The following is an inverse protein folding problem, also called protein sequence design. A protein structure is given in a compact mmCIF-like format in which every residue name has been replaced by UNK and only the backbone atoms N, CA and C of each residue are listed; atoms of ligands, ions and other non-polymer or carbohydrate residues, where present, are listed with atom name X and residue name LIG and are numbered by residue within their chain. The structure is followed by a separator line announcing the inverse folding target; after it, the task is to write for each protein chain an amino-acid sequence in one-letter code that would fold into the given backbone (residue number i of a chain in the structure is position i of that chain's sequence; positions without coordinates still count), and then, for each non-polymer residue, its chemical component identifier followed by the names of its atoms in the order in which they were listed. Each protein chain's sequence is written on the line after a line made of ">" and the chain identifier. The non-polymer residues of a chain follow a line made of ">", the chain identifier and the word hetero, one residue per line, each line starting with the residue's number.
data_IF_411812681363
#
_entry.id   IF_411812681363
#
_cell.length_a   1.000
_cell.length_b   1.000
_cell.length_c   1.000
_cell.angle_alpha   90.00
_cell.angle_beta   90.00
_cell.angle_gamma   90.00
#
_symmetry.space_group_name_H-M   'P 1'
#
loop_
_entity.id
_entity.type
_entity.pdbx_description
1 polymer ?
#
# COMPACT_ATOMS: atom_id res chain seq x y z
N UNK A 1 25.98 -42.75 15.99
CA UNK A 1 26.05 -42.60 14.65
C UNK A 1 24.85 -41.16 14.59
N UNK A 2 23.83 -41.22 15.33
CA UNK A 2 22.41 -41.15 14.68
C UNK A 2 22.59 -39.03 15.08
N UNK A 3 23.56 -39.01 16.15
CA UNK A 3 23.31 -37.11 17.27
C UNK A 3 24.25 -36.27 15.72
N UNK A 4 25.15 -37.05 15.59
CA UNK A 4 26.61 -35.94 14.39
C UNK A 4 25.78 -36.30 13.28
N UNK A 5 24.81 -37.34 12.76
CA UNK A 5 24.29 -36.96 11.19
C UNK A 5 23.31 -36.03 11.15
N UNK A 6 22.17 -35.80 12.72
CA UNK A 6 21.69 -35.06 12.66
C UNK A 6 21.81 -33.88 13.28
N UNK A 7 23.45 -33.15 13.78
CA UNK A 7 24.23 -32.00 13.59
C UNK A 7 24.58 -31.54 12.31
N UNK A 8 25.18 -32.41 11.35
CA UNK A 8 25.15 -32.06 9.95
C UNK A 8 24.07 -32.09 9.56
N UNK A 9 23.04 -32.87 9.47
CA UNK A 9 21.71 -32.65 8.51
C UNK A 9 20.95 -30.77 9.50
N UNK A 10 21.43 -30.32 10.26
CA UNK A 10 20.33 -29.38 10.78
C UNK A 10 21.65 -28.36 10.27
N UNK A 11 22.91 -28.47 10.40
CA UNK A 11 23.68 -27.40 9.51
C UNK A 11 23.21 -27.29 8.06
N UNK A 12 23.57 -28.57 7.58
CA UNK A 12 23.53 -27.91 5.92
C UNK A 12 21.67 -28.06 5.47
N UNK A 13 20.74 -27.93 6.38
CA UNK A 13 19.58 -27.55 6.23
C UNK A 13 19.46 -26.37 6.82
N UNK A 14 20.14 -25.48 8.07
CA UNK A 14 20.01 -24.06 8.08
C UNK A 14 20.86 -23.38 6.75
N UNK A 15 22.15 -23.75 5.99
CA UNK A 15 22.27 -23.09 4.73
C UNK A 15 21.72 -23.22 3.21
N UNK A 16 20.31 -24.17 3.24
CA UNK A 16 19.77 -23.96 2.30
C UNK A 16 18.44 -23.72 2.38
N UNK A 17 18.21 -23.36 4.22
CA UNK A 17 16.39 -22.83 3.56
C UNK A 17 16.71 -21.21 3.59
N UNK A 18 16.02 -21.37 2.61
CA UNK A 18 15.74 -19.64 1.87
C UNK A 18 14.72 -18.81 2.90
N UNK A 19 15.52 -17.62 2.41
CA UNK A 19 14.04 -16.24 3.14
C UNK A 19 13.97 -15.25 1.89
N UNK A 20 12.85 -14.88 1.98
CA UNK A 20 11.71 -13.76 1.10
C UNK A 20 10.82 -13.58 1.89
N UNK A 21 11.15 -11.54 1.76
CA UNK A 21 10.57 -10.69 3.18
C UNK A 21 9.37 -9.80 1.65
N UNK A 22 8.55 -10.12 1.88
CA UNK A 22 7.72 -9.41 1.25
C UNK A 22 7.40 -8.16 1.40
N UNK A 23 7.46 -6.99 1.15
CA UNK A 23 6.08 -5.84 1.93
C UNK A 23 5.09 -5.37 1.02
N UNK A 24 3.75 -5.32 1.41
CA UNK A 24 3.14 -5.08 1.18
C UNK A 24 1.85 -3.58 1.26
N UNK A 25 2.05 -2.64 0.74
CA UNK A 25 1.85 -1.28 0.66
C UNK A 25 0.31 -1.33 -0.28
N UNK A 26 0.06 0.00 -0.19
CA UNK A 26 -0.85 0.20 -1.16
C UNK A 26 -1.17 1.98 -0.45
N UNK A 27 -2.23 2.54 -1.36
CA UNK A 27 -2.68 3.54 -1.15
C UNK A 27 -3.68 3.65 -0.08
N UNK A 28 -4.82 4.49 0.86
CA UNK A 28 -5.61 4.28 1.30
C UNK A 28 -6.81 3.47 0.79
N UNK A 29 -7.58 2.76 1.31
CA UNK A 29 -8.55 1.98 1.13
C UNK A 29 -8.43 1.03 -0.16
N UNK A 30 -6.80 0.50 -0.28
CA UNK A 30 -6.28 -0.24 -1.79
C UNK A 30 -6.96 -1.64 -1.04
N UNK A 31 -7.53 -2.15 -0.35
CA UNK A 31 -7.46 -3.49 0.24
C UNK A 31 -6.31 -4.11 0.41
N UNK A 32 -5.17 -3.69 1.36
CA UNK A 32 -4.03 -4.58 1.70
C UNK A 32 -4.10 -5.94 2.59
N UNK A 33 -5.14 -5.53 3.36
CA UNK A 33 -5.54 -6.19 4.57
C UNK A 33 -6.46 -7.97 3.89
N UNK A 34 -6.99 -7.49 2.95
CA UNK A 34 -8.08 -8.24 2.03
C UNK A 34 -7.16 -9.17 1.38
N UNK A 35 -6.17 -8.53 0.72
CA UNK A 35 -4.70 -8.81 -0.18
C UNK A 35 -4.15 -10.23 0.48
N UNK A 36 -3.50 -9.60 2.01
CA UNK A 36 -2.66 -10.24 2.72
C UNK A 36 -3.57 -11.50 3.00
N UNK A 37 -4.97 -11.05 3.86
CA UNK A 37 -5.51 -12.72 4.20
C UNK A 37 -5.93 -13.81 2.98
N UNK A 38 -6.12 -12.98 2.18
CA UNK A 38 -6.41 -13.73 0.83
C UNK A 38 -5.22 -14.33 0.16
N UNK A 39 -3.86 -14.03 0.61
CA UNK A 39 -2.79 -14.12 -0.32
C UNK A 39 -2.15 -15.53 1.01
N UNK A 40 -2.49 -15.49 1.82
CA UNK A 40 -1.92 -16.52 2.96
C UNK A 40 -3.03 -17.60 2.85
N UNK A 41 -4.17 -17.57 2.76
CA UNK A 41 -5.28 -18.43 2.31
C UNK A 41 -5.15 -19.86 1.79
N UNK A 42 -4.90 -19.18 0.94
CA UNK A 42 -4.59 -19.58 -0.51
C UNK A 42 -3.23 -20.78 -0.84
N UNK A 43 -2.38 -19.74 0.26
CA UNK A 43 -1.28 -20.24 0.08
C UNK A 43 -1.24 -22.05 1.19
N UNK A 44 -2.16 -21.23 2.55
CA UNK A 44 -2.23 -22.46 3.29
C UNK A 44 -3.54 -23.36 2.58
N UNK A 45 -3.88 -23.67 2.03
CA UNK A 45 -5.08 -24.04 1.26
C UNK A 45 -4.79 -24.89 0.10
N UNK A 46 -3.37 -25.05 -0.66
CA UNK A 46 -2.73 -25.20 -1.97
C UNK A 46 -3.37 -27.32 -1.70
N UNK A 47 -3.43 -27.79 -1.12
CA UNK A 47 -4.03 -28.93 -0.98
C UNK A 47 -5.11 -29.46 -1.12
N UNK A 48 -6.51 -27.95 -0.72
CA UNK A 48 -7.91 -28.51 -0.83
C UNK A 48 -8.54 -27.85 -1.78
N UNK A 49 -7.67 -27.91 -2.61
CA UNK A 49 -8.69 -27.63 -4.49
C UNK A 49 -8.38 -25.99 -4.35
N UNK A 50 -7.10 -25.32 -3.98
CA UNK A 50 -6.86 -23.91 -4.32
C UNK A 50 -7.06 -24.08 -5.99
N UNK A 51 -7.91 -22.71 -5.92
CA UNK A 51 -7.78 -22.25 -7.63
C UNK A 51 -6.69 -21.52 -8.15
N UNK A 52 -5.59 -22.24 -8.09
CA UNK A 52 -4.41 -21.17 -8.26
C UNK A 52 -3.43 -21.90 -10.24
N UNK A 53 -4.27 -21.99 -10.87
CA UNK A 53 -3.78 -22.58 -12.10
C UNK A 53 -2.66 -21.61 -12.77
N UNK A 54 -2.34 -20.52 -12.58
CA UNK A 54 -1.26 -19.82 -13.08
C UNK A 54 0.25 -19.44 -11.74
N UNK A 55 0.05 -20.35 -10.84
CA UNK A 55 0.91 -20.49 -10.11
C UNK A 55 1.68 -21.69 -9.90
N UNK A 56 2.61 -21.53 -10.68
CA UNK A 56 3.64 -22.96 -11.22
C UNK A 56 4.38 -23.88 -10.38
N UNK A 57 4.50 -23.19 -9.03
CA UNK A 57 5.16 -24.19 -8.19
C UNK A 57 3.94 -25.19 -7.72
N UNK A 58 2.68 -24.56 -7.76
CA UNK A 58 1.28 -25.93 -7.23
C UNK A 58 1.14 -26.50 -8.66
N UNK A 59 1.13 -25.73 -9.92
CA UNK A 59 0.52 -26.39 -11.14
C UNK A 59 1.22 -27.88 -11.41
N UNK A 60 2.70 -27.77 -11.28
CA UNK A 60 3.65 -28.60 -11.44
C UNK A 60 4.13 -29.60 -9.95
N UNK A 61 2.97 -29.78 -8.86
CA UNK A 61 2.87 -30.37 -8.18
C UNK A 61 4.21 -30.58 -6.96
N UNK A 62 5.16 -29.30 -7.16
CA UNK A 62 6.41 -29.01 -6.19
C UNK A 62 5.98 -28.68 -4.78
N UNK A 63 4.65 -27.69 -4.62
CA UNK A 63 4.53 -26.87 -3.10
C UNK A 63 4.03 -28.34 -2.52
N UNK A 64 4.65 -29.00 -1.46
CA UNK A 64 4.10 -29.87 -0.68
C UNK A 64 3.25 -29.58 0.92
N UNK A 65 3.57 -28.50 0.97
CA UNK A 65 2.77 -27.97 2.20
C UNK A 65 3.18 -26.56 2.59
N UNK A 66 2.44 -25.80 3.09
CA UNK A 66 2.69 -24.82 4.05
C UNK A 66 1.86 -24.42 5.58
N UNK A 67 2.99 -24.21 6.10
CA UNK A 67 2.36 -23.67 7.25
C UNK A 67 3.14 -22.22 7.71
N UNK A 68 1.69 -21.65 8.94
CA UNK A 68 2.67 -20.44 9.70
C UNK A 68 2.99 -20.96 10.64
N UNK A 69 4.22 -19.96 10.79
CA UNK A 69 5.44 -20.49 11.65
C UNK A 69 5.76 -18.84 12.24
N UNK A 70 6.76 -19.21 13.77
CA UNK A 70 6.78 -17.65 14.59
C UNK A 70 7.55 -16.91 13.35
N UNK A 71 6.97 -15.50 13.90
CA UNK A 71 8.06 -14.30 13.17
C UNK A 71 9.29 -14.39 14.31
N UNK A 72 10.56 -13.50 13.86
CA UNK A 72 11.43 -13.36 13.97
C UNK A 72 11.85 -12.02 14.83
N UNK A 73 11.08 -10.88 14.06
CA UNK A 73 10.88 -9.82 14.88
C UNK A 73 10.03 -9.72 15.85
N UNK A 74 10.56 -9.78 17.23
CA UNK A 74 9.02 -9.64 18.24
C UNK A 74 8.69 -8.31 18.65
N UNK A 75 9.48 -7.44 18.25
CA UNK A 75 8.70 -5.95 18.41
C UNK A 75 7.80 -5.73 17.20
N UNK A 76 7.80 -6.29 16.15
CA UNK A 76 6.74 -5.99 15.23
C UNK A 76 5.00 -6.92 15.48
N UNK A 77 3.98 -6.33 15.72
CA UNK A 77 3.20 -7.05 16.06
C UNK A 77 2.45 -8.02 14.70
N UNK A 78 1.92 -8.86 15.22
CA UNK A 78 1.47 -10.26 13.98
C UNK A 78 0.24 -9.58 13.08
N UNK A 79 0.42 -9.98 12.31
CA UNK A 79 -0.76 -9.74 11.25
C UNK A 79 -1.77 -10.70 11.56
N UNK A 80 -2.91 -10.14 12.29
CA UNK A 80 -4.25 -10.53 12.36
C UNK A 80 -5.16 -11.22 11.45
N UNK A 81 -4.78 -11.99 11.13
CA UNK A 81 -5.29 -13.00 9.72
C UNK A 81 -6.41 -14.25 10.79
N UNK A 82 -6.46 -14.76 11.60
CA UNK A 82 -7.51 -15.35 12.05
C UNK A 82 -9.04 -14.26 12.37
N UNK A 83 -8.97 -13.28 12.48
CA UNK A 83 -9.81 -11.99 12.65
C UNK A 83 -10.38 -11.71 11.51
N UNK A 84 -9.64 -11.52 10.08
CA UNK A 84 -9.70 -11.45 9.00
C UNK A 84 -10.43 -12.73 8.26
N UNK A 85 -10.04 -13.82 8.60
CA UNK A 85 -10.82 -15.06 8.48
C UNK A 85 -12.36 -14.93 8.84
N UNK A 86 -12.03 -14.39 10.52
CA UNK A 86 -13.38 -14.37 11.24
C UNK A 86 -14.52 -13.40 10.09
N UNK A 87 -14.03 -12.44 10.18
CA UNK A 87 -14.75 -11.60 9.25
C UNK A 87 -15.92 -12.13 8.43
N UNK A 88 -14.72 -12.67 7.56
CA UNK A 88 -14.89 -12.95 5.78
C UNK A 88 -15.97 -14.54 5.81
N UNK A 89 -16.34 -14.92 7.23
CA UNK A 89 -17.01 -16.10 7.17
C UNK A 89 -18.23 -15.67 8.11
N UNK A 90 -18.11 -14.08 8.64
CA UNK A 90 -19.04 -13.84 9.70
C UNK A 90 -20.46 -13.96 8.89
N UNK A 91 -22.09 -13.86 9.65
CA UNK A 91 -22.65 -14.27 9.24
C UNK A 91 -23.50 -12.29 9.69
N UNK A 92 -23.73 -11.72 8.64
CA UNK A 92 -23.32 -11.16 7.38
C UNK A 92 -22.12 -11.19 7.77
N UNK A 93 -21.00 -11.64 6.21
CA UNK A 93 -19.79 -11.54 6.24
C UNK A 93 -19.19 -10.21 5.71
N UNK A 94 -17.80 -9.62 6.52
CA UNK A 94 -17.48 -8.70 6.46
C UNK A 94 -16.20 -8.17 6.11
N UNK A 95 -15.83 -6.82 5.36
CA UNK A 95 -14.01 -6.65 4.97
C UNK A 95 -13.26 -6.44 6.32
N UNK A 96 -12.14 -7.30 6.17
CA UNK A 96 -11.05 -7.52 7.34
C UNK A 96 -10.49 -5.85 7.55
N UNK A 97 -10.85 -5.88 9.27
CA UNK A 97 -10.31 -4.35 9.71
C UNK A 97 -8.85 -3.77 9.34
N UNK A 98 -8.89 -2.42 8.69
CA UNK A 98 -7.49 -2.16 8.22
C UNK A 98 -6.39 -1.94 9.22
N UNK A 99 -5.21 -2.12 9.07
CA UNK A 99 -3.82 -2.51 9.62
C UNK A 99 -3.87 -1.01 10.17
N UNK A 100 -3.64 -0.79 11.31
CA UNK A 100 -3.31 0.43 11.60
C UNK A 100 -1.70 0.76 11.89
N UNK A 101 -0.81 0.11 11.77
CA UNK A 101 0.52 -0.14 11.75
C UNK A 101 1.18 -0.78 11.10
N UNK A 102 2.77 -1.47 11.47
CA UNK A 102 3.49 -2.81 10.48
C UNK A 102 2.82 -3.94 11.37
N UNK A 103 2.30 -4.88 10.86
CA UNK A 103 2.41 -5.96 11.47
C UNK A 103 3.14 -7.36 10.49
N UNK A 104 3.17 -8.41 10.67
CA UNK A 104 4.08 -9.30 9.70
C UNK A 104 3.34 -10.92 10.54
N UNK A 105 3.42 -11.30 9.10
CA UNK A 105 3.15 -12.69 9.38
C UNK A 105 4.31 -13.81 8.71
N UNK A 106 4.58 -14.94 9.29
CA UNK A 106 5.93 -15.54 8.55
C UNK A 106 4.88 -17.25 8.33
N UNK A 107 5.44 -17.76 6.85
CA UNK A 107 5.17 -19.16 6.55
C UNK A 107 6.40 -19.18 6.27
N UNK A 108 6.12 -20.71 6.71
CA UNK A 108 7.30 -22.01 6.00
C UNK A 108 6.35 -23.01 4.65
N UNK A 109 7.11 -22.63 2.78
CA UNK A 109 6.77 -23.55 2.36
C UNK A 109 7.91 -24.31 2.43
N UNK A 110 7.61 -25.84 2.40
CA UNK A 110 8.37 -26.75 1.85
C UNK A 110 8.09 -27.30 0.41
N UNK A 111 8.97 -27.12 -0.81
CA UNK A 111 8.60 -27.39 -1.85
C UNK A 111 9.92 -28.44 -2.17
N UNK A 112 9.77 -29.15 -3.51
CA UNK A 112 10.82 -29.85 -4.50
C UNK A 112 11.87 -29.09 -5.09
N UNK A 113 12.68 -29.26 -5.08
CA UNK A 113 13.58 -28.37 -5.96
C UNK A 113 14.11 -28.54 -7.21
N UNK A 114 14.00 -27.96 -8.21
CA UNK A 114 14.47 -28.21 -9.42
C UNK A 114 16.12 -28.38 -9.67
N UNK A 115 16.93 -27.70 -9.00
CA UNK A 115 18.16 -27.64 -8.82
C UNK A 115 19.03 -29.10 -8.81
N UNK A 116 19.62 -29.62 -10.15
CA UNK A 116 20.07 -30.83 -10.04
C UNK A 116 21.11 -30.87 -9.25
N UNK A 117 21.69 -30.33 -8.56
CA UNK A 117 22.93 -30.09 -7.38
C UNK A 117 22.30 -30.58 -6.29
N UNK A 118 21.02 -29.50 -6.27
CA UNK A 118 20.49 -29.42 -4.84
C UNK A 118 19.67 -30.99 -4.48
N UNK A 119 19.22 -31.26 -5.74
CA UNK A 119 18.88 -33.10 -5.72
C UNK A 119 19.52 -34.38 -4.63
N UNK A 120 21.10 -33.99 -5.21
CA UNK A 120 21.86 -35.10 -5.46
C UNK A 120 22.22 -34.96 -3.48
N UNK A 121 21.90 -33.61 -2.28
CA UNK A 121 21.77 -33.34 -1.60
C UNK A 121 20.56 -33.73 -0.58
N UNK A 122 19.54 -33.07 -1.19
CA UNK A 122 18.25 -33.55 -0.30
C UNK A 122 17.10 -32.94 -1.14
N UNK A 123 15.84 -33.90 -1.53
CA UNK A 123 14.82 -33.51 -2.38
C UNK A 123 13.68 -32.84 -2.12
N UNK A 124 13.66 -31.97 -0.63
CA UNK A 124 12.92 -30.91 -0.36
C UNK A 124 13.62 -30.05 0.26
N UNK A 125 13.32 -28.25 -0.34
CA UNK A 125 13.75 -27.48 0.57
C UNK A 125 12.49 -26.75 1.72
N UNK A 126 12.68 -25.44 1.90
CA UNK A 126 12.22 -24.89 2.63
C UNK A 126 12.21 -23.47 2.53
N UNK A 127 11.39 -22.72 1.60
CA UNK A 127 11.14 -21.04 1.81
C UNK A 127 10.62 -20.58 2.93
N UNK A 128 11.28 -19.59 3.91
CA UNK A 128 10.52 -19.06 4.67
C UNK A 128 10.30 -17.56 4.23
N UNK A 129 8.80 -17.39 4.32
CA UNK A 129 8.12 -16.28 3.53
C UNK A 129 8.20 -15.19 4.67
N UNK A 130 8.18 -13.97 4.79
CA UNK A 130 7.39 -13.14 5.87
C UNK A 130 6.81 -11.89 4.85
N UNK A 131 5.49 -11.75 5.41
CA UNK A 131 5.23 -10.75 4.72
C UNK A 131 4.53 -9.54 5.74
N UNK A 132 5.17 -8.39 5.20
CA UNK A 132 5.02 -7.69 6.06
C UNK A 132 4.09 -6.56 5.23
N UNK A 133 3.11 -5.95 6.56
CA UNK A 133 2.22 -4.76 6.14
C UNK A 133 2.52 -3.47 6.48
N UNK A 134 2.15 -2.47 5.71
CA UNK A 134 2.73 -1.27 6.51
C UNK A 134 1.69 -0.09 5.81
N UNK A 135 1.54 1.20 6.37
CA UNK A 135 0.84 2.08 6.22
C UNK A 135 1.09 2.97 4.27
N UNK A 136 0.49 2.63 3.49
CA UNK A 136 1.14 3.37 2.67
C UNK A 136 1.10 4.99 2.58
N UNK A 137 0.64 5.59 3.81
CA UNK A 137 0.87 6.65 4.31
C UNK A 137 2.36 6.96 4.80
N UNK A 138 3.01 6.11 5.61
CA UNK A 138 4.11 6.27 5.62
C UNK A 138 5.24 6.37 4.72
N UNK A 139 4.74 5.92 2.93
CA UNK A 139 5.97 6.03 2.04
C UNK A 139 5.60 7.35 1.32
N UNK A 140 4.67 7.64 1.64
CA UNK A 140 4.42 9.51 1.21
C UNK A 140 5.40 10.56 2.15
N UNK A 141 5.75 10.25 3.34
CA UNK A 141 6.98 10.77 4.47
C UNK A 141 8.45 10.25 3.89
N UNK A 142 8.80 9.60 2.55
CA UNK A 142 10.04 9.36 2.36
C UNK A 142 10.73 10.38 1.37
N UNK A 143 9.91 11.30 0.83
CA UNK A 143 10.70 12.40 0.10
C UNK A 143 10.88 13.75 1.30
N UNK A 144 10.35 13.49 1.88
CA UNK A 144 10.45 14.74 3.04
C UNK A 144 12.28 14.51 3.64
N UNK A 145 12.94 13.49 3.27
CA UNK A 145 14.48 13.55 4.04
C UNK A 145 15.04 14.39 2.56
N UNK A 146 14.38 14.82 1.78
CA UNK A 146 15.13 15.40 0.70
C UNK A 146 14.50 17.34 0.34
N UNK A 147 13.62 17.43 1.67
CA UNK A 147 13.20 18.35 1.95
C UNK A 147 13.57 19.07 2.90
N UNK A 148 13.30 20.30 2.41
CA UNK A 148 13.30 21.34 3.85
C UNK A 148 11.75 21.56 4.79
N UNK A 149 12.02 22.29 5.92
CA UNK A 149 10.67 22.82 6.01
C UNK A 149 9.88 23.67 5.16
N UNK A 150 10.44 24.63 4.92
CA UNK A 150 10.05 25.48 4.10
C UNK A 150 9.87 25.41 2.74
N UNK A 151 10.59 24.33 2.19
CA UNK A 151 10.15 23.56 0.85
C UNK A 151 8.81 23.21 1.04
N UNK A 152 8.98 22.00 1.61
CA UNK A 152 7.67 21.43 2.29
C UNK A 152 6.56 22.55 2.40
N UNK A 153 6.33 23.21 2.79
CA UNK A 153 5.60 24.26 3.65
C UNK A 153 4.93 24.79 2.29
N UNK A 154 5.69 25.24 1.24
CA UNK A 154 5.39 25.88 0.17
C UNK A 154 4.73 24.95 -0.74
N UNK A 155 5.40 23.87 -0.89
CA UNK A 155 4.35 22.44 -1.42
C UNK A 155 2.78 22.11 -0.80
N UNK A 156 2.86 21.93 0.38
CA UNK A 156 1.82 22.08 1.03
C UNK A 156 0.80 23.19 0.95
N UNK A 157 1.35 24.32 0.24
CA UNK A 157 0.58 25.76 0.19
C UNK A 157 -0.16 25.75 -1.25
N UNK A 158 0.97 25.11 -1.61
CA UNK A 158 0.42 24.66 -3.29
C UNK A 158 -0.68 23.64 -3.76
N UNK A 159 -1.39 22.82 -2.71
CA UNK A 159 -2.31 21.54 -2.73
C UNK A 159 -3.68 22.89 -2.41
N UNK A 160 -3.44 23.49 -1.82
CA UNK A 160 -4.93 24.40 -1.17
C UNK A 160 -5.43 24.83 -2.85
N UNK A 161 -6.55 23.73 -3.15
CA UNK A 161 -7.22 24.45 -4.50
C UNK A 161 -8.29 23.37 -3.96
N UNK A 162 -9.65 23.61 -4.49
CA UNK A 162 -10.88 23.30 -4.63
C UNK A 162 -11.28 22.26 -3.43
N UNK A 163 -11.81 21.57 -3.22
CA UNK A 163 -12.24 20.98 -1.42
C UNK A 163 -11.63 21.41 -0.38
N UNK A 164 -9.99 20.97 -0.97
CA UNK A 164 -8.67 21.36 0.32
C UNK A 164 -8.84 22.56 1.06
N UNK A 165 -9.28 24.21 0.11
CA UNK A 165 -9.15 25.02 0.80
C UNK A 165 -10.49 25.28 1.56
N UNK A 166 -11.29 24.88 1.31
CA UNK A 166 -12.69 24.58 2.56
C UNK A 166 -12.69 24.14 3.61
N UNK A 167 -11.67 23.00 3.44
CA UNK A 167 -11.17 22.05 4.80
C UNK A 167 -10.36 22.75 5.51
N UNK A 168 -9.01 23.19 4.79
CA UNK A 168 -7.67 23.90 5.40
C UNK A 168 -8.51 25.13 6.31
N UNK A 169 -9.42 25.52 5.96
CA UNK A 169 -9.48 27.10 6.77
C UNK A 169 -10.01 27.38 8.13
N UNK A 170 -10.60 26.39 9.31
CA UNK A 170 -9.84 25.98 10.59
C UNK A 170 -8.50 26.08 11.00
N UNK A 171 -7.33 25.66 10.24
CA UNK A 171 -6.27 25.65 10.58
C UNK A 171 -5.51 26.44 10.05
N UNK A 172 -5.83 27.30 8.49
CA UNK A 172 -5.48 28.58 8.01
C UNK A 172 -5.94 29.65 9.06
N UNK A 173 -7.16 29.83 9.77
CA UNK A 173 -7.21 30.81 10.66
C UNK A 173 -6.78 31.00 12.08
N UNK A 174 -6.35 30.02 12.52
CA UNK A 174 -5.61 29.97 13.70
C UNK A 174 -3.57 30.16 13.06
N UNK A 175 -3.52 29.87 11.77
CA UNK A 175 -1.85 30.00 11.44
C UNK A 175 -1.99 31.75 11.45
N UNK A 176 -2.92 32.19 11.38
CA UNK A 176 -3.22 33.96 10.70
C UNK A 176 -2.83 34.48 12.46
N UNK A 177 -3.11 33.68 13.10
CA UNK A 177 -2.84 34.57 14.67
C UNK A 177 -1.58 34.86 15.44
N UNK A 178 -0.77 33.88 14.83
CA UNK A 178 0.67 33.71 15.18
C UNK A 178 1.50 33.85 14.30
N UNK A 179 2.14 35.01 15.14
CA UNK A 179 3.99 35.94 14.97
C UNK A 179 4.82 35.01 14.52
N UNK A 180 5.02 34.40 12.89
CA UNK A 180 6.48 33.26 13.19
C UNK A 180 7.74 33.35 14.18
N UNK A 181 8.34 34.66 14.07
CA UNK A 181 8.97 35.38 14.33
C UNK A 181 9.23 35.56 15.96
N UNK A 182 7.84 35.84 16.79
CA UNK A 182 7.54 35.69 17.99
C UNK A 182 7.93 34.27 18.85
N UNK A 183 8.56 34.39 20.10
CA UNK A 183 9.11 33.17 21.01
C UNK A 183 7.70 32.17 20.72
N UNK A 184 8.78 31.43 20.73
CA UNK A 184 7.66 29.97 20.53
C UNK A 184 6.67 29.45 22.24
N UNK A 185 5.83 29.46 21.72
CA UNK A 185 4.23 29.42 22.12
C UNK A 185 3.76 27.79 22.23
N UNK A 186 3.95 26.88 23.26
CA UNK A 186 4.38 25.58 22.87
C UNK A 186 2.66 25.24 22.80
N UNK A 187 1.51 26.16 23.41
CA UNK A 187 0.41 25.66 23.31
C UNK A 187 -0.62 25.89 22.16
N UNK A 188 -0.05 27.21 21.77
CA UNK A 188 -0.77 27.63 20.49
C UNK A 188 0.16 26.58 19.32
N UNK A 189 1.10 26.61 19.30
CA UNK A 189 1.90 25.64 18.50
C UNK A 189 1.24 24.36 18.37
N UNK A 190 0.64 23.72 19.29
CA UNK A 190 -0.22 22.13 19.69
C UNK A 190 -1.73 22.34 18.69
N UNK A 191 -2.48 23.22 19.37
CA UNK A 191 -3.59 23.73 18.78
C UNK A 191 -3.90 23.74 17.49
N UNK A 192 -2.70 24.45 16.75
CA UNK A 192 -2.45 24.85 14.88
C UNK A 192 -2.16 23.43 14.64
N UNK A 193 -1.48 22.87 15.16
CA UNK A 193 -1.00 21.44 14.71
C UNK A 193 -1.98 20.39 14.74
N UNK A 194 -2.82 20.53 15.63
CA UNK A 194 -4.14 19.65 16.05
C UNK A 194 -4.84 19.75 14.65
N UNK A 195 -5.43 21.39 14.53
CA UNK A 195 -6.28 21.62 13.50
C UNK A 195 -5.48 21.40 11.96
N UNK A 196 -4.27 21.48 11.73
CA UNK A 196 -3.69 20.78 10.97
C UNK A 196 -3.91 19.26 10.58
N UNK A 197 -3.89 18.13 11.33
CA UNK A 197 -4.25 17.13 11.80
C UNK A 197 -5.29 16.60 11.39
N UNK A 198 -6.81 17.69 12.31
CA UNK A 198 -8.02 17.50 11.76
C UNK A 198 -8.19 17.51 10.13
N UNK A 199 -7.42 18.68 9.49
CA UNK A 199 -7.44 19.06 7.96
C UNK A 199 -7.02 17.44 7.39
N UNK A 200 -5.89 17.30 8.09
CA UNK A 200 -5.43 15.80 7.20
C UNK A 200 -6.12 14.72 7.10
N UNK A 201 -6.95 14.30 8.81
CA UNK A 201 -8.09 13.49 8.42
C UNK A 201 -9.11 13.72 7.56
N UNK A 202 -10.02 14.90 7.44
CA UNK A 202 -10.47 15.36 6.55
C UNK A 202 -10.26 14.89 4.85
N UNK A 203 -9.11 15.09 4.45
CA UNK A 203 -8.99 15.23 3.25
C UNK A 203 -8.90 13.59 3.03
N UNK A 204 -8.43 12.42 4.03
CA UNK A 204 -8.78 11.36 4.00
C UNK A 204 -9.90 10.64 3.85
N UNK A 205 -10.84 11.32 4.75
CA UNK A 205 -12.36 10.56 4.72
C UNK A 205 -12.83 11.37 3.60
N UNK A 206 -12.21 12.26 2.80
CA UNK A 206 -13.33 12.75 1.52
C UNK A 206 -12.34 12.39 0.22
N UNK A 207 -11.56 10.90 0.35
CA UNK A 207 -11.07 9.99 -0.46
C UNK A 207 -9.95 10.30 -1.16
N UNK A 208 -9.04 11.69 -0.68
CA UNK A 208 -7.80 11.84 -1.14
C UNK A 208 -6.63 11.23 -0.43
N UNK A 209 -5.90 10.38 -1.70
CA UNK A 209 -4.55 9.83 -1.02
C UNK A 209 -3.10 10.71 -1.01
N UNK A 210 -3.05 11.90 -1.14
CA UNK A 210 -1.66 12.07 -0.70
C UNK A 210 -1.95 13.06 0.46
N UNK A 211 -1.57 12.69 1.68
CA UNK A 211 -1.46 13.13 2.96
C UNK A 211 -0.20 12.95 3.82
N UNK A 212 0.08 14.34 4.12
CA UNK A 212 1.43 14.07 4.31
C UNK A 212 1.65 15.12 5.30
N UNK A 213 2.63 15.10 6.97
CA UNK A 213 2.67 13.75 7.22
C UNK A 213 2.01 12.39 6.93
N UNK A 214 2.05 11.76 6.73
CA UNK A 214 1.33 10.28 6.87
C UNK A 214 1.44 9.63 8.28
N UNK A 215 2.08 10.35 9.10
CA UNK A 215 2.12 9.59 10.46
C UNK A 215 1.24 10.42 11.54
N UNK A 216 0.79 11.87 10.67
CA UNK A 216 -0.23 12.91 11.01
C UNK A 216 -1.66 11.94 11.50
N UNK A 217 -2.18 11.03 10.69
CA UNK A 217 -3.18 10.59 10.33
C UNK A 217 -3.30 8.87 11.15
N UNK A 218 -2.29 8.41 10.90
CA UNK A 218 -1.54 7.15 11.01
C UNK A 218 -0.88 7.05 12.69
N UNK A 219 -0.67 7.28 13.27
CA UNK A 219 0.52 7.88 14.34
C UNK A 219 1.19 6.64 14.78
N UNK A 220 0.58 5.22 15.34
CA UNK A 220 1.27 4.24 15.42
C UNK A 220 1.73 4.29 17.10
N UNK A 221 2.92 4.15 17.47
CA UNK A 221 3.30 4.25 18.47
C UNK A 221 3.98 5.23 18.77
N UNK A 222 3.55 6.91 18.04
CA UNK A 222 3.97 8.05 17.79
C UNK A 222 2.51 8.81 18.81
N UNK A 223 1.53 8.03 18.84
CA UNK A 223 0.14 8.57 19.43
C UNK A 223 0.55 9.57 20.62
N UNK A 224 0.14 11.05 20.30
CA UNK A 224 0.49 11.74 21.53
C UNK A 224 1.77 12.61 21.37
N UNK A 225 2.61 11.90 20.96
CA UNK A 225 4.33 12.75 20.82
C UNK A 225 4.46 14.25 20.38
N UNK A 226 5.24 14.59 20.99
CA UNK A 226 5.04 16.19 20.35
C UNK A 226 6.04 16.34 19.04
N UNK A 227 6.48 15.48 18.90
CA UNK A 227 7.23 15.12 17.04
C UNK A 227 6.91 15.37 16.22
N UNK A 228 5.13 15.07 16.32
CA UNK A 228 3.68 15.41 15.65
C UNK A 228 3.01 16.35 15.85
N UNK A 229 4.00 17.57 16.41
CA UNK A 229 3.35 19.17 16.57
C UNK A 229 3.50 19.84 15.84
N UNK A 230 4.04 19.70 14.46
CA UNK A 230 4.29 20.52 13.32
C UNK A 230 3.32 20.56 12.35
N UNK A 231 3.32 21.81 11.55
CA UNK A 231 2.45 22.05 10.62
C UNK A 231 3.46 23.08 9.48
N UNK A 232 2.87 22.45 7.89
CA UNK A 232 3.29 23.84 7.21
C UNK A 232 2.84 25.36 7.47
N UNK A 233 4.03 25.94 6.98
CA UNK A 233 3.14 27.69 7.39
C UNK A 233 3.12 27.78 5.93
N UNK A 234 1.73 28.67 6.22
CA UNK A 234 0.79 28.67 4.67
C UNK A 234 1.07 30.08 3.94
N UNK A 235 1.76 31.01 4.50
CA UNK A 235 2.26 32.31 4.18
C UNK A 235 3.86 32.62 3.97
N UNK A 236 4.24 31.43 3.69
CA UNK A 236 5.83 31.35 3.45
C UNK A 236 6.59 32.62 2.69
N UNK A 237 5.64 32.50 1.35
CA UNK A 237 6.33 33.42 0.53
C UNK A 237 5.76 34.99 0.80
N UNK A 238 5.31 35.26 1.45
CA UNK A 238 4.77 36.38 2.01
C UNK A 238 5.60 37.19 3.69
N UNK A 239 6.65 36.38 4.07
CA UNK A 239 7.45 37.21 4.74
C UNK A 239 9.26 37.23 4.54
N UNK A 240 9.39 36.43 3.29
CA UNK A 240 10.99 36.34 2.92
C UNK A 240 11.60 35.19 3.52
N UNK A 241 11.73 34.18 2.59
CA UNK A 241 12.32 32.86 2.49
C UNK A 241 13.67 33.37 3.60
N UNK A 242 14.90 33.78 3.64
CA UNK A 242 15.51 33.43 4.24
C UNK A 242 15.99 34.43 5.66
N UNK A 243 14.55 35.41 5.95
CA UNK A 243 13.89 34.93 7.26
C UNK A 243 13.70 34.36 8.33
N UNK A 244 12.80 33.80 7.41
CA UNK A 244 12.33 32.31 7.79
C UNK A 244 13.80 31.37 7.41
N UNK A 245 14.10 31.06 7.31
CA UNK A 245 15.54 30.28 7.28
C UNK A 245 16.14 30.39 8.68
N UNK A 246 16.47 31.68 9.01
CA UNK A 246 17.77 31.79 9.92
C UNK A 246 17.08 32.27 11.09
N UNK A 247 15.46 32.07 11.29
CA UNK A 247 15.05 32.16 12.09
C UNK A 247 15.72 31.48 13.27
N UNK A 248 15.68 32.02 15.10
CA UNK A 248 16.14 31.62 16.16
C UNK A 248 15.27 30.27 16.53
N UNK A 249 16.07 28.72 16.83
CA UNK A 249 15.15 28.16 17.05
C UNK A 249 14.18 28.09 18.28
N UNK A 250 13.89 29.15 19.03
CA UNK A 250 13.25 29.71 19.97
C UNK A 250 11.86 30.44 19.24
N UNK A 251 12.02 30.63 18.14
CA UNK A 251 10.69 30.83 17.73
C UNK A 251 9.48 30.68 17.39
N UNK A 252 8.50 30.76 17.17
CA UNK A 252 7.13 29.39 16.83
C UNK A 252 7.93 28.58 15.11
N UNK A 253 8.09 29.86 13.91
CA UNK A 253 8.81 29.04 13.03
C UNK A 253 10.20 28.17 13.14
N UNK A 254 10.66 28.76 14.12
CA UNK A 254 12.28 27.75 14.96
C UNK A 254 12.42 26.23 14.73
N UNK A 255 10.99 26.50 15.79
CA UNK A 255 10.45 25.39 16.72
C UNK A 255 9.72 24.29 15.50
N UNK A 256 9.15 24.72 14.90
CA UNK A 256 7.97 24.27 13.81
C UNK A 256 9.04 23.52 12.34
N UNK A 257 10.43 23.88 11.97
CA UNK A 257 11.41 23.68 11.42
C UNK A 257 12.78 22.60 12.34
N UNK A 258 12.47 22.74 13.72
CA UNK A 258 12.95 22.12 14.29
C UNK A 258 12.22 20.32 14.80
N UNK A 259 11.21 20.54 14.89
CA UNK A 259 10.13 19.68 15.37
C UNK A 259 10.37 18.71 13.29
N UNK A 260 10.08 19.16 12.62
CA UNK A 260 9.89 19.21 10.67
C UNK A 260 11.28 18.13 10.66
N UNK A 261 12.21 18.71 11.43
CA UNK A 261 14.05 18.24 10.92
C UNK A 261 13.94 16.90 11.73
N UNK A 262 13.27 17.17 13.20
CA UNK A 262 13.78 16.06 14.24
C UNK A 262 12.63 14.68 13.35
N UNK A 263 11.63 15.22 12.82
CA UNK A 263 10.82 13.99 12.11
C UNK A 263 11.03 13.32 11.16
N UNK A 264 11.69 13.86 10.15
CA UNK A 264 12.25 13.57 9.34
C UNK A 264 13.75 12.30 9.67
N UNK A 265 14.58 12.95 10.32
CA UNK A 265 15.88 12.41 11.06
C UNK A 265 15.76 11.28 11.83
N UNK A 266 14.75 10.97 12.65
CA UNK A 266 14.30 10.38 13.04
C UNK A 266 13.36 8.82 13.00
N UNK A 267 11.90 9.77 12.96
CA UNK A 267 10.75 8.93 12.28
C UNK A 267 11.22 8.33 11.35
N UNK A 268 10.95 8.97 9.85
CA UNK A 268 10.98 8.85 8.58
C UNK A 268 11.80 7.65 8.03
N UNK A 269 13.40 8.19 8.77
CA UNK A 269 14.75 8.10 8.33
C UNK A 269 14.89 6.31 9.11
N UNK A 270 14.30 6.52 10.31
CA UNK A 270 14.18 5.37 10.86
C UNK A 270 13.44 4.65 10.41
N UNK A 271 12.14 4.74 9.99
CA UNK A 271 10.98 3.78 9.40
C UNK A 271 11.74 2.91 8.28
N UNK A 272 12.90 4.00 7.20
CA UNK A 272 13.18 3.44 6.44
C UNK A 272 14.14 2.52 6.74
N UNK A 273 15.26 2.76 7.73
CA UNK A 273 16.41 1.96 8.23
C UNK A 273 16.08 0.52 8.68
N UNK A 274 15.22 0.63 9.76
CA UNK A 274 14.98 -0.82 10.17
C UNK A 274 13.15 -0.97 9.12
N UNK A 275 12.68 -1.04 8.21
CA UNK A 275 11.88 -1.84 7.36
C UNK A 275 12.04 -1.80 6.08
N UNK A 276 12.44 -0.76 5.06
CA UNK A 276 12.63 -0.68 3.95
C UNK A 276 13.64 -1.26 3.54
N UNK A 277 14.70 -1.18 3.70
CA UNK A 277 16.00 -1.77 3.00
C UNK A 277 16.26 -3.38 3.67
N UNK A 278 14.91 -3.52 3.96
CA UNK A 278 15.19 -5.29 4.44
C UNK A 278 14.43 -5.78 3.77
N UNK A 279 13.05 -5.12 3.07
CA UNK A 279 12.21 -6.22 2.09
C UNK A 279 13.07 -6.70 0.33
N UNK A 280 12.92 -8.14 0.23
CA UNK A 280 13.54 -8.11 -1.10
C UNK A 280 12.26 -8.03 -2.33
N UNK A 281 11.45 -7.73 -1.85
CA UNK A 281 10.36 -7.63 -2.98
C UNK A 281 9.25 -7.07 -2.28
N UNK A 282 8.49 -6.28 -3.30
CA UNK A 282 7.13 -4.86 -2.76
C UNK A 282 5.88 -5.17 -3.52
N UNK A 283 5.03 -5.43 -3.20
CA UNK A 283 3.96 -5.44 -4.13
C UNK A 283 3.07 -3.32 -3.49
N UNK A 284 2.82 -3.14 -4.51
CA UNK A 284 1.91 -1.55 -4.33
C UNK A 284 0.20 -1.76 -5.11
N UNK A 285 -0.52 -1.88 -4.13
CA UNK A 285 -1.81 -2.06 -4.49
C UNK A 285 -2.62 -0.61 -4.75
N UNK A 286 -3.44 -0.59 -5.95
CA UNK A 286 -3.68 0.75 -5.93
C UNK A 286 -5.40 0.86 -6.71
N UNK A 287 -6.15 1.26 -5.78
CA UNK A 287 -7.61 1.04 -6.42
C UNK A 287 -7.80 2.72 -6.60
N UNK A 288 -7.49 2.34 -8.24
CA UNK A 288 -8.07 3.12 -9.61
C UNK A 288 -9.64 2.81 -9.46
N UNK A 289 -10.36 2.91 -8.72
CA UNK A 289 -11.52 2.72 -9.12
C UNK A 289 -12.18 3.40 -8.62
N UNK A 290 -12.09 3.69 -7.24
CA UNK A 290 -12.86 4.92 -6.18
C UNK A 290 -12.21 6.19 -6.79
N UNK A 291 -10.63 6.74 -7.18
CA UNK A 291 -11.01 8.22 -7.67
C UNK A 291 -11.47 8.34 -9.12
N UNK A 292 -11.50 7.35 -9.61
CA UNK A 292 -12.57 7.95 -11.13
C UNK A 292 -14.07 7.73 -10.77
N UNK A 293 -14.40 7.46 -9.50
CA UNK A 293 -15.98 7.59 -9.29
C UNK A 293 -15.79 8.85 -8.95
N UNK A 294 -15.13 9.31 -7.85
CA UNK A 294 -15.06 10.47 -6.77
C UNK A 294 -14.70 11.75 -7.47
N UNK A 295 -13.89 11.51 -9.59
CA UNK A 295 -14.22 12.90 -10.24
C UNK A 295 -12.36 12.97 -10.19
N UNK A 296 -12.01 14.78 -10.98
CA UNK A 296 -10.48 15.23 -11.30
C UNK A 296 -10.16 15.22 -10.14
N UNK A 297 -10.63 15.81 -9.29
CA UNK A 297 -9.28 16.33 -8.13
C UNK A 297 -9.17 14.95 -7.61
N UNK A 298 -10.37 13.90 -7.13
CA UNK A 298 -9.67 12.79 -6.21
C UNK A 298 -8.38 11.87 -7.13
N UNK A 299 -8.82 11.90 -8.52
CA UNK A 299 -8.28 11.15 -9.58
C UNK A 299 -6.62 11.60 -9.20
N UNK A 300 -6.05 13.22 -9.77
CA UNK A 300 -5.26 13.87 -9.89
C UNK A 300 -4.99 13.68 -8.09
N UNK A 301 -5.18 13.32 -7.11
CA UNK A 301 -4.39 14.03 -6.13
C UNK A 301 -4.17 12.50 -5.90
N UNK A 302 -4.56 10.95 -6.06
CA UNK A 302 -4.11 10.08 -6.58
C UNK A 302 -2.71 9.82 -7.05
N UNK A 303 -3.09 10.38 -8.51
CA UNK A 303 -1.96 10.86 -9.18
C UNK A 303 -0.53 11.29 -8.35
N UNK A 304 -0.74 12.03 -7.75
CA UNK A 304 0.23 12.64 -6.94
C UNK A 304 0.30 11.48 -6.24
N UNK A 305 -0.11 11.56 -5.54
CA UNK A 305 0.51 10.13 -4.21
C UNK A 305 1.29 9.38 -4.96
N UNK A 306 0.84 8.86 -6.10
CA UNK A 306 1.96 7.59 -6.26
C UNK A 306 3.01 7.84 -6.89
N UNK A 307 2.88 9.27 -7.88
CA UNK A 307 3.96 9.88 -8.17
C UNK A 307 5.20 9.75 -7.34
N UNK A 308 4.65 10.27 -5.60
CA UNK A 308 5.61 11.03 -4.74
C UNK A 308 5.83 9.42 -4.17
N UNK A 309 5.00 8.40 -3.81
CA UNK A 309 5.34 6.83 -3.33
C UNK A 309 6.34 6.57 -4.63
N UNK A 310 6.59 6.62 -5.75
CA UNK A 310 7.25 6.22 -6.61
C UNK A 310 8.52 6.94 -6.70
N UNK A 311 8.97 7.76 -6.15
CA UNK A 311 10.05 9.02 -5.98
C UNK A 311 11.03 8.81 -4.95
N UNK A 312 10.06 7.54 -3.63
CA UNK A 312 10.71 7.01 -2.94
C UNK A 312 11.53 5.85 -3.43
N UNK A 313 11.24 5.12 -4.40
CA UNK A 313 11.32 4.13 -5.30
C UNK A 313 13.15 4.45 -6.22
N UNK A 314 13.31 5.98 -5.85
CA UNK A 314 14.42 6.29 -6.97
C UNK A 314 15.39 5.14 -6.92
N UNK A 315 15.77 4.29 -6.94
CA UNK A 315 17.23 3.90 -7.10
C UNK A 315 18.29 4.27 -8.11
N UNK A 316 18.13 5.57 -8.58
CA UNK A 316 19.10 5.91 -9.81
C UNK A 316 19.60 7.42 -9.55
N UNK A 317 19.44 8.05 -8.68
CA UNK A 317 20.07 9.73 -9.28
C UNK A 317 21.49 9.56 -7.27
N UNK A 318 22.54 10.12 -7.57
CA UNK A 318 23.42 10.35 -6.82
C UNK A 318 23.09 10.84 -5.69
N UNK A 319 22.42 10.62 -4.61
CA UNK A 319 21.73 11.13 -3.24
C UNK A 319 22.90 10.39 -2.16
N UNK A 320 23.03 11.46 -1.28
CA UNK A 320 23.66 10.83 -0.18
C UNK A 320 23.52 9.25 0.42
N UNK A 321 21.69 8.90 0.12
CA UNK A 321 21.00 7.77 0.05
C UNK A 321 21.49 6.95 -0.31
N UNK A 322 22.08 6.73 -1.48
CA UNK A 322 22.67 5.71 -2.46
C UNK A 322 24.01 5.22 -1.79
N UNK A 323 24.48 5.88 -1.09
CA UNK A 323 25.92 5.83 -0.29
C UNK A 323 25.74 4.68 1.20
N UNK A 324 24.10 5.44 1.64
CA UNK A 324 24.06 4.34 2.67
C UNK A 324 23.18 3.03 2.73
N UNK A 325 22.14 3.20 1.57
CA UNK A 325 21.28 2.25 1.06
C UNK A 325 20.94 1.39 0.13
N UNK A 326 21.54 0.48 -0.13
CA UNK A 326 21.23 0.63 -1.36
C UNK A 326 20.04 -0.58 -1.25
N UNK A 327 18.66 -0.35 -1.91
CA UNK A 327 17.49 -1.41 -1.49
C UNK A 327 17.78 -2.22 -2.72
N UNK A 328 17.33 -4.01 -2.09
CA UNK A 328 17.87 -5.12 -1.77
C UNK A 328 16.37 -5.54 -2.95
N UNK A 329 14.98 -4.72 -3.48
CA UNK A 329 14.21 -4.72 -4.20
C UNK A 329 14.65 -5.48 -5.55
N UNK A 330 14.48 -7.18 -5.19
CA UNK A 330 14.77 -7.66 -6.61
C UNK A 330 13.26 -7.72 -8.06
N UNK A 331 12.46 -7.76 -7.35
CA UNK A 331 10.85 -7.41 -7.72
C UNK A 331 9.60 -6.54 -7.34
N UNK A 332 8.95 -5.59 -7.98
CA UNK A 332 8.34 -4.56 -7.90
C UNK A 332 6.81 -5.03 -8.48
N UNK A 333 5.44 -5.32 -7.80
CA UNK A 333 4.63 -5.19 -8.59
C UNK A 333 3.83 -4.11 -8.29
N UNK A 334 2.84 -3.16 -9.18
CA UNK A 334 1.83 -3.07 -9.20
C UNK A 334 0.39 -3.66 -9.38
N UNK A 335 -1.08 -3.42 -8.27
CA UNK A 335 -2.04 -4.36 -8.86
C UNK A 335 -2.89 -3.49 -8.67
N UNK A 336 -3.68 -3.08 -9.59
CA UNK A 336 -5.06 -2.67 -9.48
C UNK A 336 -6.22 -3.58 -8.71
N UNK A 337 -6.33 -3.10 -7.76
CA UNK A 337 -7.09 -3.85 -6.62
C UNK A 337 -8.54 -3.48 -7.34
N UNK A 338 -9.45 -4.35 -6.50
CA UNK A 338 -10.95 -4.25 -7.07
C UNK A 338 -11.20 -5.12 -8.04
N UNK A 339 -10.64 -5.76 -8.88
CA UNK A 339 -10.88 -6.03 -10.16
C UNK A 339 -12.32 -6.92 -10.71
N UNK A 340 -12.99 -6.92 -9.58
CA UNK A 340 -14.55 -7.75 -9.25
C UNK A 340 -15.18 -7.18 -9.47
N UNK A 341 -14.85 -5.35 -9.61
CA UNK A 341 -16.07 -4.52 -9.26
C UNK A 341 -15.97 -4.02 -10.62
N UNK A 342 -15.83 -4.13 -11.75
CA UNK A 342 -15.79 -3.98 -12.96
C UNK A 342 -16.15 -5.44 -13.64
N UNK A 343 -16.57 -5.10 -14.97
CA UNK A 343 -17.09 -6.90 -15.88
C UNK A 343 -15.28 -7.14 -16.44
N UNK A 344 -15.51 -8.45 -16.87
CA UNK A 344 -13.89 -9.07 -17.30
C UNK A 344 -13.73 -8.45 -18.71
N UNK A 345 -14.11 -7.92 -19.61
CA UNK A 345 -13.88 -7.21 -20.59
C UNK A 345 -13.22 -5.62 -20.84
N UNK A 346 -13.37 -5.24 -19.06
CA UNK A 346 -12.69 -4.04 -18.97
C UNK A 346 -11.61 -4.18 -18.06
N UNK A 347 -11.01 -5.25 -17.67
CA UNK A 347 -9.85 -5.78 -17.02
C UNK A 347 -8.86 -5.56 -17.60
N UNK A 348 -8.69 -5.46 -18.66
CA UNK A 348 -7.43 -5.03 -19.85
C UNK A 348 -7.31 -3.48 -19.49
N UNK A 349 -8.48 -2.59 -19.70
CA UNK A 349 -8.57 -1.14 -19.54
C UNK A 349 -8.02 -1.07 -18.26
N UNK A 350 -8.25 -1.34 -17.02
CA UNK A 350 -7.98 -1.43 -15.89
C UNK A 350 -6.14 -1.04 -15.77
N UNK A 351 -5.63 -2.20 -16.14
CA UNK A 351 -4.16 -2.79 -16.30
C UNK A 351 -3.55 -1.43 -17.10
N UNK A 352 -4.39 -1.23 -18.42
CA UNK A 352 -3.50 -0.12 -19.08
C UNK A 352 -3.79 1.35 -18.61
N UNK A 353 -4.62 1.60 -17.58
CA UNK A 353 -4.54 2.57 -16.59
C UNK A 353 -3.51 2.85 -15.84
N UNK A 354 -3.26 1.51 -15.04
CA UNK A 354 -2.25 1.74 -13.64
C UNK A 354 -1.28 1.69 -14.76
N UNK A 355 -0.87 0.90 -16.13
CA UNK A 355 0.51 0.97 -16.07
C UNK A 355 1.19 2.77 -16.96
N UNK A 356 -0.31 3.50 -17.50
CA UNK A 356 0.12 4.59 -17.62
C UNK A 356 0.27 5.52 -16.15
N UNK A 357 -0.32 5.42 -15.41
CA UNK A 357 -0.18 5.85 -13.81
C UNK A 357 1.03 5.68 -13.42
N UNK A 358 1.94 4.58 -13.72
CA UNK A 358 2.75 4.10 -13.21
C UNK A 358 4.32 3.97 -14.03
N UNK A 359 4.28 4.81 -15.46
CA UNK A 359 4.52 4.89 -16.11
C UNK A 359 6.30 5.15 -16.20
N UNK A 360 6.54 6.72 -15.71
CA UNK A 360 7.91 7.02 -14.72
C UNK A 360 8.35 6.01 -14.75
N UNK A 361 7.75 5.60 -13.00
CA UNK A 361 8.28 4.51 -12.08
C UNK A 361 9.15 3.47 -12.78
N UNK A 362 8.43 2.69 -14.23
CA UNK A 362 8.35 1.69 -14.78
C UNK A 362 9.95 1.74 -15.79
N UNK A 363 10.28 3.06 -16.19
CA UNK A 363 11.46 3.44 -16.89
C UNK A 363 12.40 3.58 -16.10
N UNK A 364 12.34 4.05 -15.21
CA UNK A 364 13.43 4.21 -13.68
C UNK A 364 13.80 2.89 -13.26
N UNK A 365 13.12 2.02 -12.96
CA UNK A 365 13.03 0.40 -12.11
C UNK A 365 13.33 0.20 -13.36
N UNK A 366 13.00 -0.35 -14.46
CA UNK A 366 13.81 -1.15 -15.71
C UNK A 366 14.92 -0.68 -16.07
N UNK A 367 15.56 0.50 -15.80
CA UNK A 367 17.13 1.26 -15.51
C UNK A 367 17.84 0.85 -14.68
N UNK A 368 17.57 0.33 -13.38
CA UNK A 368 17.99 -0.20 -12.43
C UNK A 368 17.69 -1.99 -12.23
N UNK A 369 17.49 -2.64 -13.12
CA UNK A 369 17.56 -3.57 -13.69
C UNK A 369 16.56 -4.05 -12.26
N UNK A 370 15.65 -3.68 -12.08
CA UNK A 370 14.11 -4.04 -10.91
C UNK A 370 13.19 -4.48 -12.08
N UNK A 371 12.86 -6.08 -11.86
CA UNK A 371 11.43 -6.55 -12.34
C UNK A 371 10.75 -6.18 -12.15
N UNK A 372 9.67 -5.36 -12.95
CA UNK A 372 8.06 -4.95 -12.57
C UNK A 372 7.04 -5.29 -13.33
N UNK A 373 5.99 -5.31 -13.03
CA UNK A 373 4.67 -5.67 -13.45
C UNK A 373 3.47 -4.77 -12.78
N UNK A 374 2.73 -5.18 -13.86
CA UNK A 374 1.40 -4.27 -13.35
C UNK A 374 0.20 -5.53 -13.88
N UNK A 375 -0.59 -5.65 -12.70
CA UNK A 375 -2.15 -6.49 -12.66
C UNK A 375 -3.07 -5.74 -12.48
N UNK A 376 -4.01 -6.55 -12.74
CA UNK A 376 -5.33 -6.20 -12.31
C UNK A 376 -6.00 -7.25 -11.42
N UNK A 377 -6.39 -7.33 -10.32
CA UNK A 377 -6.53 -8.54 -9.39
C UNK A 377 -7.80 -8.03 -8.72
N UNK A 378 -8.48 -9.39 -8.03
CA UNK A 378 -9.79 -8.82 -6.87
C UNK A 378 -8.76 -10.35 -5.92
N UNK A 379 -8.39 -9.62 -4.76
CA UNK A 379 -7.73 -10.42 -3.62
C UNK A 379 -8.80 -11.52 -2.90
N UNK A 380 -9.83 -10.78 -2.97
CA UNK A 380 -10.86 -11.53 -2.60
C UNK A 380 -12.31 -11.36 -3.49
N UNK A 381 -12.94 -12.44 -4.14
CA UNK A 381 -14.02 -11.49 -4.98
C UNK A 381 -15.27 -11.54 -4.60
N UNK A 382 -15.86 -10.24 -4.66
CA UNK A 382 -17.05 -10.07 -3.91
C UNK A 382 -18.32 -10.20 -5.09
N UNK A 383 -18.14 -10.17 -5.93
CA UNK A 383 -19.03 -10.04 -7.42
C UNK A 383 -19.24 -11.32 -7.90
N UNK A 384 -20.15 -11.52 -8.63
CA UNK A 384 -20.66 -13.12 -9.81
C UNK A 384 -20.95 -11.90 -11.35
N UNK A 385 -20.57 -12.54 -12.32
CA UNK A 385 -20.62 -12.21 -13.51
C UNK A 385 -22.11 -12.31 -13.47
N UNK A 386 -22.74 -11.43 -14.42
CA UNK A 386 -24.08 -11.20 -14.74
C UNK A 386 -24.59 -10.66 -16.12
N UNK A 387 -25.90 -10.47 -16.08
CA UNK A 387 -26.26 -9.99 -17.24
C UNK A 387 -27.55 -8.84 -17.15
N UNK A 388 -27.43 -7.64 -17.60
CA UNK A 388 -28.82 -7.03 -17.90
C UNK A 388 -28.85 -6.26 -19.12
N UNK A 389 -30.20 -6.40 -19.31
CA UNK A 389 -30.96 -5.70 -20.28
C UNK A 389 -30.83 -4.45 -20.30
N UNK A 390 -30.54 -3.75 -21.65
CA UNK A 390 -30.53 -2.63 -21.63
C UNK A 390 -31.06 -2.03 -23.02
N UNK A 391 -32.46 -1.36 -23.14
CA UNK A 391 -32.61 -1.01 -24.64
C UNK A 391 -33.16 -2.56 -25.56
N UNK A 392 -33.29 -3.50 -24.92
CA UNK A 392 -33.47 -4.65 -25.65
C UNK A 392 -31.95 -5.81 -25.96
N UNK A 393 -30.74 -4.93 -25.65
CA UNK A 393 -29.40 -5.50 -25.92
C UNK A 393 -28.97 -5.98 -24.58
N UNK A 394 -28.55 -7.58 -24.15
CA UNK A 394 -27.91 -8.29 -23.63
C UNK A 394 -26.24 -7.50 -22.43
N UNK A 395 -26.29 -6.62 -22.17
CA UNK A 395 -25.26 -6.00 -21.90
C UNK A 395 -24.47 -7.07 -20.35
N UNK A 396 -23.13 -6.77 -20.29
CA UNK A 396 -22.30 -7.71 -19.37
C UNK A 396 -22.29 -6.94 -18.11
N UNK A 397 -22.88 -7.83 -16.52
CA UNK A 397 -23.02 -6.93 -15.17
C UNK A 397 -22.40 -7.88 -14.26
N UNK A 398 -22.56 -6.88 -13.29
CA UNK A 398 -21.89 -7.23 -11.80
C UNK A 398 -23.05 -7.77 -11.13
N UNK A 399 -23.17 -8.71 -10.27
CA UNK A 399 -24.13 -9.15 -9.32
C UNK A 399 -23.20 -9.31 -8.19
N UNK A 400 -23.67 -8.63 -6.85
CA UNK A 400 -23.17 -8.47 -5.47
C UNK A 400 -24.19 -7.98 -4.73
N UNK A 401 -23.61 -7.83 -3.07
CA UNK A 401 -24.08 -6.96 -1.92
C UNK A 401 -23.76 -5.92 -1.64
N UNK A 402 -24.78 -4.74 -1.76
CA UNK A 402 -23.70 -3.23 -1.69
C UNK A 402 -23.36 -3.13 -0.21
N UNK A 403 -22.52 -2.28 -0.39
CA UNK A 403 -21.78 -2.71 0.55
C UNK A 403 -22.53 -2.04 2.07
N UNK A 404 -23.12 -0.92 1.79
CA UNK A 404 -23.54 0.54 2.50
C UNK A 404 -25.05 0.04 3.31
N UNK A 405 -25.71 -0.71 2.24
CA UNK A 405 -27.33 -1.38 3.07
C UNK A 405 -27.34 -2.76 3.08
N UNK A 406 -26.51 -3.55 1.99
CA UNK A 406 -26.31 -5.03 1.83
C UNK A 406 -27.42 -5.74 0.87
N UNK A 407 -27.69 -4.50 0.23
CA UNK A 407 -29.38 -5.05 -0.51
C UNK A 407 -28.45 -5.75 -2.16
N UNK A 408 -29.12 -6.84 -2.29
CA UNK A 408 -28.39 -7.51 -3.79
C UNK A 408 -28.57 -6.13 -5.16
N UNK A 409 -27.48 -5.88 -5.40
CA UNK A 409 -27.45 -5.50 -6.38
C UNK A 409 -27.21 -6.18 -7.86
N UNK A 410 -27.49 -5.70 -9.25
CA UNK A 410 -27.21 -5.95 -10.57
C UNK A 410 -26.69 -4.57 -11.55
N UNK A 411 -25.61 -4.50 -11.70
CA UNK A 411 -25.51 -3.31 -12.09
C UNK A 411 -23.72 -3.66 -13.04
N UNK A 412 -24.24 -2.92 -14.45
CA UNK A 412 -23.51 -2.57 -14.97
C UNK A 412 -22.40 -0.95 -14.31
N UNK A 413 -21.11 -1.72 -14.12
CA UNK A 413 -20.76 -0.34 -13.09
C UNK A 413 -20.13 0.30 -14.38
N UNK A 414 -20.19 0.94 -15.59
CA UNK A 414 -19.94 1.43 -16.65
C UNK A 414 -18.49 1.12 -17.31
N UNK A 415 -17.52 2.44 -18.00
CA UNK A 415 -16.33 2.05 -19.00
C UNK A 415 -15.15 2.39 -17.65
N UNK A 416 -14.00 1.67 -17.77
CA UNK A 416 -13.42 2.16 -17.04
C UNK A 416 -11.96 2.59 -18.21
N UNK A 417 -11.51 3.75 -18.46
CA UNK A 417 -10.69 4.24 -19.54
C UNK A 417 -9.76 4.08 -19.35
N UNK A 418 -9.02 3.36 -21.02
CA UNK A 418 -7.65 2.89 -21.00
C UNK A 418 -6.58 3.43 -21.19
N UNK A 419 -6.86 4.90 -21.02
CA UNK A 419 -6.17 5.82 -20.80
C UNK A 419 -6.48 6.97 -20.01
N UNK A 420 -5.21 8.12 -19.52
CA UNK A 420 -5.52 8.64 -18.52
C UNK A 420 -6.70 9.96 -18.71
N UNK A 421 -7.66 9.87 -18.14
CA UNK A 421 -9.02 10.51 -18.85
C UNK A 421 -8.30 12.08 -18.43
N UNK A 422 -8.83 12.55 -20.46
CA UNK A 422 -9.08 13.75 -20.12
C UNK A 422 -9.81 14.74 -19.87
N UNK A 423 -10.06 16.06 -19.81
CA UNK A 423 -10.87 17.31 -19.50
C UNK A 423 -12.42 17.11 -20.08
N UNK A 424 -12.79 16.23 -21.39
CA UNK A 424 -13.78 15.82 -21.74
C UNK A 424 -14.23 14.91 -21.14
N UNK A 425 -14.03 13.51 -20.35
CA UNK A 425 -14.21 12.73 -20.34
C UNK A 425 -14.90 12.60 -18.76
N UNK A 426 -14.60 13.75 -17.99
CA UNK A 426 -15.23 13.93 -16.84
C UNK A 426 -16.43 15.12 -16.76
N UNK A 427 -16.29 15.71 -18.03
CA UNK A 427 -18.12 16.42 -18.34
C UNK A 427 -18.78 15.50 -18.51
N UNK A 428 -18.77 14.15 -19.14
CA UNK A 428 -19.60 13.35 -20.05
C UNK A 428 -19.87 12.38 -19.35
N UNK A 429 -19.08 11.83 -18.79
CA UNK A 429 -19.54 10.84 -17.77
C UNK A 429 -19.31 10.20 -16.23
N UNK A 430 -20.60 10.23 -15.77
CA UNK A 430 -20.34 9.78 -14.52
C UNK A 430 -20.27 8.67 -14.16
N UNK A 431 -19.17 8.21 -13.48
CA UNK A 431 -18.64 6.60 -12.92
C UNK A 431 -19.30 6.25 -11.71
N UNK A 432 -19.90 5.28 -11.87
CA UNK A 432 -20.77 4.77 -10.48
C UNK A 432 -20.63 2.94 -9.95
N UNK A 433 -19.28 3.23 -9.68
CA UNK A 433 -18.56 2.00 -8.88
C UNK A 433 -18.97 1.82 -7.81
N UNK A 434 -20.18 1.12 -7.43
CA UNK A 434 -20.48 0.38 -6.12
C UNK A 434 -19.00 -0.21 -5.15
N UNK A 435 -19.40 -0.44 -4.13
CA UNK A 435 -18.93 -0.93 -2.99
C UNK A 435 -19.55 -2.44 -2.97
N UNK A 436 -19.26 -3.64 -2.81
CA UNK A 436 -19.38 -5.20 -2.46
C UNK A 436 -19.36 -5.36 -1.49
N UNK A 437 -20.35 -5.80 -0.34
CA UNK A 437 -19.86 -6.75 0.64
C UNK A 437 -18.69 -7.80 0.02
N UNK A 438 -18.24 -8.50 1.07
CA UNK A 438 -17.87 -10.08 0.96
C UNK A 438 -19.03 -10.99 0.54
N UNK A 439 -18.94 -12.01 -0.13
CA UNK A 439 -19.74 -12.83 -0.43
C UNK A 439 -19.50 -13.67 0.86
N UNK A 440 -21.15 -14.82 0.41
CA UNK A 440 -21.10 -15.30 1.70
C UNK A 440 -20.50 -17.07 1.29
N UNK A 441 -19.56 -17.18 2.17
CA UNK A 441 -18.39 -18.30 1.90
C UNK A 441 -18.70 -19.62 2.73
N UNK A 442 -17.84 -20.84 2.55
CA UNK A 442 -18.28 -22.07 3.26
C UNK A 442 -16.77 -21.88 3.72
N UNK A 443 -16.19 -22.10 5.11
CA UNK A 443 -15.30 -22.49 5.77
C UNK A 443 -14.26 -23.87 5.10
N UNK A 444 -14.76 -24.65 4.65
CA UNK A 444 -13.69 -25.45 4.14
C UNK A 444 -13.37 -24.70 2.55
N UNK A 445 -13.70 -24.24 1.82
CA UNK A 445 -13.37 -22.99 0.80
C UNK A 445 -12.16 -22.45 0.68
N UNK A 446 -11.67 -22.45 -0.38
CA UNK A 446 -10.60 -21.35 -0.52
C UNK A 446 -11.09 -19.72 -1.10
N UNK A 447 -10.59 -18.30 -0.50
CA UNK A 447 -11.48 -17.51 -0.62
C UNK A 447 -11.39 -17.82 -2.63
N UNK A 448 -12.43 -17.20 -3.51
CA UNK A 448 -12.10 -16.93 -5.02
C UNK A 448 -11.46 -15.73 -5.11
N UNK A 449 -10.91 -15.99 -6.10
CA UNK A 449 -10.07 -14.28 -6.28
C UNK A 449 -9.95 -14.09 -7.62
N UNK A 450 -9.34 -13.06 -8.45
CA UNK A 450 -8.63 -12.64 -9.81
C UNK A 450 -7.39 -12.65 -9.97
N UNK A 451 -6.74 -13.57 -10.36
CA UNK A 451 -5.38 -12.96 -10.92
C UNK A 451 -4.28 -13.46 -9.64
N UNK A 452 -4.88 -13.39 -8.32
CA UNK A 452 -3.93 -13.28 -7.67
C UNK A 452 -2.85 -14.54 -7.55
N UNK A 453 -3.42 -15.61 -8.01
CA UNK A 453 -1.79 -16.72 -8.21
C UNK A 453 -1.23 -16.30 -9.93
N UNK A 454 -1.36 -15.58 -10.17
CA UNK A 454 -0.45 -14.83 -10.94
C UNK A 454 0.44 -13.64 -10.75
N UNK A 455 -0.02 -13.15 -9.55
CA UNK A 455 0.76 -12.21 -8.19
C UNK A 455 2.03 -13.11 -7.23
N UNK A 456 1.20 -14.36 -7.23
CA UNK A 456 2.13 -15.32 -6.60
C UNK A 456 2.84 -16.16 -7.05
N UNK A 457 2.88 -16.16 -8.48
CA UNK A 457 3.79 -16.55 -9.40
C UNK A 457 5.10 -15.94 -9.71
N UNK A 458 4.59 -14.13 -9.97
CA UNK A 458 5.69 -12.94 -9.98
C UNK A 458 6.38 -12.82 -8.81
N UNK A 459 6.13 -13.09 -7.68
CA UNK A 459 6.34 -13.06 -6.41
C UNK A 459 7.25 -14.04 -6.05
N UNK A 460 7.21 -15.24 -6.16
CA UNK A 460 7.41 -16.61 -5.62
C UNK A 460 7.95 -17.53 -6.24
N UNK A 461 8.05 -17.94 -7.85
CA UNK A 461 8.15 -19.16 -8.42
C UNK A 461 9.97 -18.99 -8.56
N UNK A 462 10.26 -18.10 -8.42
CA UNK A 462 12.36 -17.81 -8.86
C UNK A 462 12.74 -18.28 -7.48
N UNK A 463 12.32 -18.28 -6.51
CA UNK A 463 12.68 -19.14 -5.10
C UNK A 463 12.06 -20.43 -4.69
N UNK A 464 11.27 -20.48 -5.40
CA UNK A 464 10.39 -22.20 -5.27
C UNK A 464 10.76 -23.29 -6.45
N UNK A 465 12.45 -23.01 -6.96
CA UNK A 465 12.93 -23.57 -7.76
C UNK A 465 14.03 -25.18 -7.62
#
# INVERSE_FOLDING_TARGET
>A
MSRLQNEINSLVNRGVDRHLRIAVTGLSRSGKTAFITAFVNQLLNTHSGAHLPMFSPVREERLLGVKRVPQRDLGVPRFAYDEGMAALYGSPPAWPTPTRGVSEIRLALRYRSKDSLLRHFKDTSTLYLEIVDYPGEWLLDLPLLEQTYLSWSQQMGGLLQGGRIEWAKPWLARCEKIDPLAPADENQLAEVAQAYTDYLHRCKQEGLHFIQPGRFVLPGDLAGAPVLQFFPWPQVNNIGETKLAQADEKTNIGMLRKRFDYYCQSVVKGFYKDHFVRFDRQIVLVDCLQPLNSGIHAFNDMRLALTQLMQSFHYGKRTLFRRLFSPCIDKLMFAASKADHITADQHANLVSLLQQLVQEAWQNAAFEGIDMRCEGIASIQSTQSGVVDHQGQKIPALKGHRLSDGQPLTVYPGEVPARLPGAAFWQTQGFHFDQFRPREMTVDTPLPHIRLDTVMDFLLKDKLR
#
